data_IF_054883354270
#
_entry.id   IF_054883354270
#
_cell.length_a   1.000
_cell.length_b   1.000
_cell.length_c   1.000
_cell.angle_alpha   90.00
_cell.angle_beta   90.00
_cell.angle_gamma   90.00
#
_symmetry.space_group_name_H-M   'P 1'
#
loop_
_entity.id
_entity.type
_entity.pdbx_description
1 polymer ?
#
# COMPACT_ATOMS: atom_id res chain seq x y z
N UNK A 1 29.79 -8.26 -29.18
CA UNK A 1 28.50 -7.93 -27.59
C UNK A 1 30.04 -8.46 -26.86
N UNK A 2 30.01 -7.71 -25.79
CA UNK A 2 30.35 -7.73 -24.64
C UNK A 2 30.07 -9.19 -23.64
N UNK A 3 30.94 -10.43 -23.61
CA UNK A 3 30.19 -11.63 -23.21
C UNK A 3 29.90 -11.28 -21.58
N UNK A 4 29.49 -12.42 -21.37
CA UNK A 4 29.03 -12.86 -19.93
C UNK A 4 29.76 -12.27 -18.48
N UNK A 5 31.06 -13.59 -19.43
CA UNK A 5 32.04 -13.09 -18.20
C UNK A 5 32.68 -11.62 -18.07
N UNK A 6 32.97 -10.47 -19.07
CA UNK A 6 33.05 -9.70 -18.83
C UNK A 6 32.00 -8.43 -18.41
N UNK A 7 31.32 -8.85 -18.32
CA UNK A 7 30.08 -8.42 -17.42
C UNK A 7 29.89 -8.46 -15.84
N UNK A 8 30.10 -9.57 -15.86
CA UNK A 8 30.46 -10.46 -14.30
C UNK A 8 31.84 -9.88 -13.83
N UNK A 9 32.62 -9.57 -14.60
CA UNK A 9 34.15 -9.15 -14.05
C UNK A 9 33.84 -7.44 -13.75
N UNK A 10 33.67 -7.24 -14.86
CA UNK A 10 32.79 -5.22 -14.35
C UNK A 10 31.89 -5.28 -12.97
N UNK A 11 30.89 -6.04 -12.83
CA UNK A 11 30.23 -6.29 -11.83
C UNK A 11 30.99 -6.56 -10.24
N UNK A 12 32.03 -7.42 -10.86
CA UNK A 12 33.09 -7.21 -8.92
C UNK A 12 33.70 -6.44 -8.41
N UNK A 13 34.28 -5.76 -9.75
CA UNK A 13 35.49 -4.57 -10.17
C UNK A 13 34.72 -3.20 -9.17
N UNK A 14 33.68 -3.26 -9.54
CA UNK A 14 32.90 -1.87 -8.70
C UNK A 14 32.88 -2.40 -7.43
N UNK A 15 33.57 -2.34 -6.27
CA UNK A 15 33.92 -2.61 -4.76
C UNK A 15 32.89 -1.97 -3.33
N UNK A 16 31.98 -1.77 -4.19
CA UNK A 16 31.26 -1.62 -3.29
C UNK A 16 29.79 -2.19 -3.52
N UNK A 17 29.83 -3.64 -2.77
CA UNK A 17 28.33 -4.28 -2.40
C UNK A 17 28.43 -5.01 -1.45
N UNK A 18 27.02 -4.20 -0.51
CA UNK A 18 27.38 -5.22 0.88
C UNK A 18 26.64 -6.44 0.63
N UNK A 19 27.54 -7.60 0.89
CA UNK A 19 27.07 -8.81 0.76
C UNK A 19 26.24 -9.32 2.01
N UNK A 20 24.67 -9.54 1.43
CA UNK A 20 23.84 -10.52 2.26
C UNK A 20 24.00 -11.69 2.55
N UNK A 21 24.56 -12.21 3.91
CA UNK A 21 24.44 -14.03 3.81
C UNK A 21 23.05 -14.28 3.55
N UNK A 22 22.04 -13.74 3.73
CA UNK A 22 20.58 -13.78 4.29
C UNK A 22 19.74 -13.32 3.39
N UNK A 23 19.11 -13.88 2.01
CA UNK A 23 18.05 -12.85 1.51
C UNK A 23 16.69 -13.40 1.45
N UNK A 24 15.61 -12.79 2.46
CA UNK A 24 14.47 -12.81 2.71
C UNK A 24 13.53 -12.42 1.89
N UNK A 25 12.54 -13.14 1.32
CA UNK A 25 11.39 -12.81 -0.02
C UNK A 25 10.30 -13.08 0.36
N UNK A 26 9.33 -11.85 1.09
CA UNK A 26 8.31 -11.68 1.76
C UNK A 26 7.49 -11.87 -0.03
N UNK A 27 6.36 -12.97 0.09
CA UNK A 27 5.78 -12.61 -0.96
C UNK A 27 4.20 -12.18 -0.89
N UNK A 28 3.94 -11.51 -1.74
CA UNK A 28 2.59 -11.55 -1.55
C UNK A 28 1.56 -12.13 -0.69
N UNK A 29 0.50 -12.07 0.24
CA UNK A 29 0.07 -12.91 0.73
C UNK A 29 -1.41 -13.13 -0.30
N UNK A 30 -2.20 -14.15 -0.06
CA UNK A 30 -3.22 -14.90 -0.71
C UNK A 30 -4.36 -14.26 0.00
N UNK A 31 -5.54 -14.35 -0.78
CA UNK A 31 -7.09 -14.11 -0.36
C UNK A 31 -6.75 -14.66 0.66
N UNK A 32 -6.57 -16.34 0.86
CA UNK A 32 -7.13 -17.13 2.00
C UNK A 32 -6.14 -16.41 3.00
N UNK A 33 -5.20 -16.34 2.93
CA UNK A 33 -4.48 -16.17 4.35
C UNK A 33 -4.74 -14.19 4.84
N UNK A 34 -4.89 -13.76 4.19
CA UNK A 34 -5.56 -12.23 4.40
C UNK A 34 -6.91 -12.70 5.36
N UNK A 35 -8.25 -13.19 5.20
CA UNK A 35 -9.14 -13.73 5.35
C UNK A 35 -8.92 -14.36 6.60
N UNK A 36 -7.85 -15.46 7.32
CA UNK A 36 -7.14 -15.84 8.30
C UNK A 36 -6.82 -14.55 9.27
N UNK A 37 -6.30 -13.72 8.55
CA UNK A 37 -5.32 -12.63 9.25
C UNK A 37 -6.65 -11.54 10.08
N UNK A 38 -7.55 -11.45 8.90
CA UNK A 38 -8.84 -10.89 9.68
C UNK A 38 -9.77 -11.44 10.59
N UNK A 39 -10.09 -12.56 10.19
CA UNK A 39 -10.75 -13.63 11.37
C UNK A 39 -10.07 -13.56 12.57
N UNK A 40 -8.61 -13.55 12.86
CA UNK A 40 -8.01 -13.87 13.77
C UNK A 40 -7.51 -12.55 14.65
N UNK A 41 -7.68 -10.96 13.84
CA UNK A 41 -8.14 -9.94 14.32
C UNK A 41 -9.72 -9.32 14.89
N UNK A 42 -10.63 -10.50 14.31
CA UNK A 42 -11.80 -9.96 14.89
C UNK A 42 -12.38 -10.48 16.11
N UNK A 43 -11.19 -12.19 16.21
CA UNK A 43 -11.82 -12.96 17.31
C UNK A 43 -10.91 -12.37 19.09
N UNK A 44 -9.95 -11.33 18.78
CA UNK A 44 -8.82 -11.01 19.32
C UNK A 44 -9.42 -9.45 19.86
N UNK A 45 -9.64 -8.99 19.03
CA UNK A 45 -10.84 -7.40 19.59
C UNK A 45 -12.73 -8.07 20.01
N UNK A 46 -13.08 -9.46 20.10
CA UNK A 46 -13.89 -9.78 20.37
C UNK A 46 -15.36 -9.37 19.95
N UNK A 47 -15.25 -9.00 18.35
CA UNK A 47 -16.39 -8.72 17.40
C UNK A 47 -16.59 -9.73 16.33
N UNK A 48 -17.71 -9.61 16.15
CA UNK A 48 -18.41 -10.68 15.19
C UNK A 48 -18.94 -9.70 14.02
N UNK A 49 -18.49 -9.35 12.79
CA UNK A 49 -18.80 -8.28 11.85
C UNK A 49 -19.75 -9.16 11.18
N UNK A 50 -21.31 -8.70 10.87
CA UNK A 50 -22.37 -8.95 9.99
C UNK A 50 -21.77 -8.71 8.83
N UNK A 51 -21.70 -8.91 7.49
CA UNK A 51 -21.70 -8.76 6.05
C UNK A 51 -23.20 -8.93 5.10
N UNK A 52 -23.82 -8.62 6.42
CA UNK A 52 -25.43 -9.16 5.60
C UNK A 52 -25.89 -7.51 4.93
N UNK A 53 -26.67 -7.65 3.74
CA UNK A 53 -26.93 -6.73 3.17
C UNK A 53 -25.24 -6.04 2.36
N UNK A 54 -24.32 -6.10 2.55
CA UNK A 54 -23.10 -5.48 1.83
C UNK A 54 -23.38 -5.97 0.02
N UNK A 55 -23.90 -5.12 -0.47
CA UNK A 55 -23.77 -5.31 -1.87
C UNK A 55 -21.97 -5.34 -2.83
N UNK A 56 -22.09 -6.47 -2.83
CA UNK A 56 -20.64 -6.44 -3.80
C UNK A 56 -21.00 -5.91 -5.25
N UNK A 57 -19.62 -5.17 -6.33
CA UNK A 57 -20.47 -5.04 -7.45
C UNK A 57 -20.14 -6.73 -8.49
N UNK A 58 -20.98 -6.66 -9.32
CA UNK A 58 -21.43 -8.18 -9.94
C UNK A 58 -20.21 -8.33 -10.41
N UNK A 59 -19.34 -7.75 -11.05
CA UNK A 59 -18.33 -7.79 -11.86
C UNK A 59 -17.41 -9.17 -11.39
N UNK A 60 -17.20 -8.60 -9.78
CA UNK A 60 -16.43 -9.53 -8.84
C UNK A 60 -16.74 -10.70 -8.15
N UNK A 61 -17.70 -11.37 -8.65
CA UNK A 61 -18.86 -12.25 -8.53
C UNK A 61 -19.18 -13.58 -9.26
N UNK A 62 -18.15 -14.53 -9.30
CA UNK A 62 -18.78 -15.71 -10.03
C UNK A 62 -18.39 -17.07 -9.20
N UNK A 63 -19.03 -16.62 -7.91
CA UNK A 63 -19.20 -17.91 -7.31
C UNK A 63 -20.86 -18.85 -6.75
N UNK A 64 -20.38 -19.97 -6.58
CA UNK A 64 -22.11 -20.80 -6.59
C UNK A 64 -22.09 -20.91 -5.19
N UNK A 65 -22.19 -20.45 -4.12
CA UNK A 65 -22.39 -20.73 -2.94
C UNK A 65 -23.47 -19.84 -2.56
N UNK A 66 -23.98 -20.08 -1.12
CA UNK A 66 -25.06 -19.67 -0.36
C UNK A 66 -24.85 -17.78 -0.03
N UNK A 67 -25.98 -16.99 -0.49
CA UNK A 67 -25.75 -15.46 -0.23
C UNK A 67 -24.88 -14.56 0.70
N UNK A 68 -24.62 -15.08 2.19
CA UNK A 68 -23.98 -14.09 3.03
C UNK A 68 -23.04 -14.41 2.68
N UNK A 69 -22.44 -16.15 2.70
CA UNK A 69 -20.98 -16.71 2.79
C UNK A 69 -20.38 -16.42 1.39
N UNK A 70 -21.18 -15.99 0.42
CA UNK A 70 -20.57 -15.35 -0.68
C UNK A 70 -20.64 -13.84 -0.57
N UNK A 71 -20.98 -13.57 0.13
CA UNK A 71 -20.52 -11.43 0.21
C UNK A 71 -19.55 -11.23 0.67
N UNK A 72 -19.38 -12.04 2.03
CA UNK A 72 -18.14 -12.08 2.86
C UNK A 72 -16.93 -12.39 1.89
N UNK A 73 -16.99 -13.65 1.13
CA UNK A 73 -15.91 -14.19 0.02
C UNK A 73 -15.64 -13.05 -0.64
N UNK A 74 -16.86 -12.49 -1.54
CA UNK A 74 -16.94 -11.39 -2.34
C UNK A 74 -15.75 -10.46 -1.86
N UNK A 75 -15.85 -9.69 -1.04
CA UNK A 75 -15.44 -8.77 0.23
C UNK A 75 -13.81 -9.29 0.62
N UNK A 76 -13.76 -10.26 0.70
CA UNK A 76 -12.13 -10.21 0.87
C UNK A 76 -11.35 -10.51 -0.50
N UNK A 77 -12.08 -10.75 -1.62
CA UNK A 77 -11.48 -10.89 -2.70
C UNK A 77 -11.38 -8.87 -2.97
N UNK A 78 -12.26 -8.49 -3.22
CA UNK A 78 -12.15 -6.92 -3.38
C UNK A 78 -10.77 -5.97 -2.32
N UNK A 79 -10.95 -6.75 -1.11
CA UNK A 79 -9.45 -6.08 -0.12
C UNK A 79 -8.30 -6.62 -0.83
N UNK A 80 -7.99 -8.14 -1.40
CA UNK A 80 -7.01 -8.83 -1.78
C UNK A 80 -6.51 -7.77 -2.80
N UNK A 81 -7.70 -7.41 -4.23
CA UNK A 81 -7.24 -6.63 -5.66
C UNK A 81 -6.43 -5.65 -5.38
N UNK A 82 -7.71 -4.17 -3.78
CA UNK A 82 -7.09 -3.56 -3.41
C UNK A 82 -5.67 -3.28 -2.69
N UNK A 83 -5.51 -4.28 -2.05
CA UNK A 83 -4.88 -4.17 -0.90
C UNK A 83 -2.95 -5.16 -1.87
N UNK A 84 -3.44 -5.74 -2.90
CA UNK A 84 -2.16 -7.14 -3.76
C UNK A 84 -1.65 -7.54 -3.16
N UNK A 85 -2.39 -8.07 -1.68
CA UNK A 85 -1.79 -9.28 -0.60
C UNK A 85 -0.92 -8.63 0.28
N UNK A 86 -1.16 -6.98 0.49
CA UNK A 86 -0.14 -6.45 1.69
C UNK A 86 -1.33 -6.10 2.43
N UNK A 87 -0.77 -7.14 4.02
CA UNK A 87 -1.64 -7.77 5.12
C UNK A 87 -1.93 -5.77 5.61
N UNK A 88 -0.64 -4.69 5.96
CA UNK A 88 -1.04 -3.59 6.29
C UNK A 88 -2.18 -2.88 5.92
N UNK A 89 -2.26 -2.77 4.56
CA UNK A 89 -3.00 -2.01 3.92
C UNK A 89 -4.36 -2.89 4.09
N UNK A 90 -4.86 -4.32 3.84
CA UNK A 90 -6.02 -4.89 3.74
C UNK A 90 -6.53 -4.71 5.27
N UNK A 91 -5.67 -4.75 6.07
CA UNK A 91 -6.35 -4.70 7.58
C UNK A 91 -6.88 -2.51 8.06
N UNK A 92 -6.20 -2.23 7.40
CA UNK A 92 -6.56 -0.71 7.19
C UNK A 92 -7.47 -0.49 6.46
N UNK A 93 -7.99 -1.19 5.31
CA UNK A 93 -9.08 -0.81 4.75
C UNK A 93 -10.01 -2.13 5.36
N UNK A 94 -10.31 -2.57 5.69
CA UNK A 94 -11.39 -3.52 6.69
C UNK A 94 -11.69 -2.97 8.05
N UNK A 95 -10.63 -1.72 8.51
CA UNK A 95 -11.02 -1.09 9.54
C UNK A 95 -11.89 0.03 9.37
N UNK A 96 -11.63 0.31 8.34
CA UNK A 96 -12.19 1.81 7.70
C UNK A 96 -14.14 1.09 7.16
N UNK A 97 -14.02 -0.06 6.72
CA UNK A 97 -15.05 -1.03 6.37
C UNK A 97 -16.03 -0.66 7.72
N UNK A 98 -15.54 -1.01 9.48
CA UNK A 98 -16.50 -1.75 10.28
C UNK A 98 -17.08 -0.45 10.68
N UNK A 99 -18.90 -0.40 10.83
CA UNK A 99 -19.63 0.66 11.27
C UNK A 99 -20.51 -0.59 12.46
N UNK A 100 -21.01 0.29 13.63
CA UNK A 100 -22.24 0.21 14.05
C UNK A 100 -23.18 0.64 13.73
N UNK A 101 -24.24 -0.37 13.44
CA UNK A 101 -25.57 0.03 12.65
C UNK A 101 -26.54 0.93 14.11
N UNK A 102 -27.84 1.06 13.71
CA UNK A 102 -28.42 1.78 14.74
C UNK A 102 -29.01 0.35 15.66
N UNK A 103 -28.76 -0.34 15.64
CA UNK A 103 -29.26 -1.63 16.43
C UNK A 103 -28.10 -2.01 17.52
N UNK A 104 -26.53 -1.43 17.04
CA UNK A 104 -25.44 -2.00 18.06
C UNK A 104 -25.10 -2.85 17.46
N UNK A 105 -25.33 -3.43 16.28
CA UNK A 105 -24.46 -4.74 15.54
C UNK A 105 -23.42 -3.89 14.88
N UNK A 106 -22.10 -5.10 14.94
CA UNK A 106 -20.90 -3.99 13.42
C UNK A 106 -21.41 -4.96 12.31
N UNK A 107 -21.08 -4.14 11.47
CA UNK A 107 -21.75 -4.32 9.65
C UNK A 107 -20.87 -3.91 8.99
N UNK A 108 -20.81 -4.45 7.99
CA UNK A 108 -19.36 -4.39 7.22
C UNK A 108 -20.14 -3.28 5.71
N UNK A 109 -19.17 -2.38 5.44
CA UNK A 109 -19.34 -1.70 4.30
C UNK A 109 -18.03 -1.43 3.77
N UNK A 110 -18.54 -1.21 2.17
CA UNK A 110 -17.17 -1.12 0.91
C UNK A 110 -16.66 0.25 2.01
N UNK A 111 -15.42 -0.28 1.72
CA UNK A 111 -14.23 1.02 2.20
C UNK A 111 -14.19 1.72 0.53
N UNK A 112 -13.58 3.25 0.76
CA UNK A 112 -13.35 3.95 -0.12
C UNK A 112 -11.98 4.01 -0.20
N UNK A 113 -11.89 3.88 -2.27
CA UNK A 113 -10.52 3.66 -2.65
C UNK A 113 -10.27 5.33 -2.74
N UNK A 114 -9.00 6.37 -2.11
CA UNK A 114 -8.46 7.25 -3.26
C UNK A 114 -8.44 7.74 -4.24
N UNK A 115 -8.96 8.89 -4.54
CA UNK A 115 -8.95 8.79 -6.46
C UNK A 115 -7.52 8.76 -7.04
N UNK A 116 -7.11 7.95 -7.68
CA UNK A 116 -5.72 8.19 -8.20
C UNK A 116 -5.73 9.32 -9.21
N UNK A 117 -7.26 9.77 -9.77
CA UNK A 117 -6.23 11.47 -10.61
C UNK A 117 -5.98 12.63 -9.69
N UNK A 118 -6.42 12.13 -8.23
CA UNK A 118 -5.52 13.37 -7.11
C UNK A 118 -4.18 13.55 -7.49
N UNK A 119 -3.37 12.12 -7.31
CA UNK A 119 -1.73 12.25 -7.67
C UNK A 119 -1.32 12.67 -8.97
N UNK A 120 -2.34 11.68 -10.12
CA UNK A 120 -1.86 12.07 -10.96
C UNK A 120 -1.53 13.81 -11.50
N UNK A 121 -2.85 14.72 -10.59
CA UNK A 121 -2.53 15.63 -11.18
C UNK A 121 -1.64 16.69 -10.49
N UNK A 122 -0.47 15.51 -9.43
CA UNK A 122 0.48 16.17 -8.56
C UNK A 122 1.96 17.39 -9.69
N UNK A 123 2.49 17.81 -9.25
CA UNK A 123 3.68 18.60 -10.01
C UNK A 123 4.95 17.38 -9.73
N UNK A 124 6.00 17.54 -10.59
CA UNK A 124 6.88 16.33 -10.83
C UNK A 124 7.72 16.38 -9.14
N UNK A 125 7.91 17.61 -8.86
CA UNK A 125 8.64 17.69 -7.71
C UNK A 125 7.75 16.85 -6.43
N UNK A 126 6.45 16.98 -6.39
CA UNK A 126 5.66 16.47 -5.36
C UNK A 126 5.88 14.55 -5.50
N UNK A 127 5.25 14.59 -6.59
CA UNK A 127 6.22 13.24 -7.39
C UNK A 127 7.22 12.39 -7.04
N UNK A 128 8.36 13.24 -7.01
CA UNK A 128 9.77 12.86 -7.02
C UNK A 128 9.97 12.51 -5.26
N UNK A 129 9.30 13.36 -4.52
CA UNK A 129 8.81 13.65 -3.03
C UNK A 129 8.69 12.41 -2.90
N UNK A 130 7.35 12.16 -3.01
CA UNK A 130 6.52 10.79 -2.82
C UNK A 130 7.01 9.36 -3.34
N UNK A 131 7.93 9.48 -4.49
CA UNK A 131 8.98 8.55 -5.02
C UNK A 131 9.63 8.11 -3.38
N UNK A 132 10.57 9.42 -3.51
CA UNK A 132 11.75 9.33 -2.43
C UNK A 132 11.18 8.71 -1.00
N UNK A 133 10.13 9.15 -0.69
CA UNK A 133 9.24 8.42 0.67
C UNK A 133 8.83 6.88 0.32
N UNK A 134 8.30 6.56 -0.51
CA UNK A 134 8.13 5.47 -0.63
C UNK A 134 9.35 4.59 -0.55
N UNK A 135 10.63 4.97 -1.08
CA UNK A 135 11.70 3.85 -1.37
C UNK A 135 12.90 4.11 -0.08
N UNK A 136 12.56 5.31 0.78
CA UNK A 136 12.72 4.59 1.91
C UNK A 136 12.21 4.69 3.38
N UNK A 137 10.96 4.20 3.02
CA UNK A 137 9.47 3.85 3.67
C UNK A 137 9.56 4.64 4.80
N UNK A 138 10.81 5.04 5.61
CA UNK A 138 10.28 6.28 6.60
C UNK A 138 11.60 7.06 6.38
N UNK A 139 11.07 8.15 5.66
CA UNK A 139 11.95 9.17 5.42
C UNK A 139 12.07 10.45 5.98
N UNK A 140 13.25 10.74 6.58
CA UNK A 140 13.68 12.20 7.10
C UNK A 140 13.63 12.84 5.85
N UNK A 141 13.32 14.45 6.33
CA UNK A 141 13.74 15.27 5.29
C UNK A 141 15.15 15.52 4.41
N UNK A 142 16.08 15.24 5.25
CA UNK A 142 17.74 15.29 4.32
C UNK A 142 18.05 14.19 3.83
N UNK A 143 17.24 12.80 3.90
CA UNK A 143 17.60 11.88 3.23
C UNK A 143 17.01 12.26 2.31
N UNK A 144 15.66 12.44 2.19
CA UNK A 144 14.50 13.00 0.79
C UNK A 144 15.41 14.14 -0.54
N UNK A 145 15.73 14.80 0.51
CA UNK A 145 16.82 15.85 -0.14
C UNK A 145 17.93 15.08 -0.73
N UNK A 146 19.08 14.51 -0.51
CA UNK A 146 19.85 13.75 -0.82
C UNK A 146 19.24 13.05 -2.08
N UNK A 147 18.01 11.66 -1.80
CA UNK A 147 17.96 11.26 -2.68
C UNK A 147 17.28 11.85 -3.96
N UNK A 148 16.62 13.16 -3.82
CA UNK A 148 15.74 13.69 -4.98
C UNK A 148 16.37 14.65 -5.66
N UNK A 149 17.48 15.11 -4.99
CA UNK A 149 18.50 16.49 -5.61
C UNK A 149 17.60 17.74 -5.55
N UNK A 150 16.40 17.95 -5.35
CA UNK A 150 15.52 18.94 -5.00
C UNK A 150 16.44 20.00 -4.37
N UNK A 151 16.12 21.38 -3.93
CA UNK A 151 15.94 22.47 -3.23
C UNK A 151 15.69 22.15 -2.11
N UNK A 152 16.15 22.56 -0.96
CA UNK A 152 15.66 22.20 0.40
C UNK A 152 14.29 23.04 0.77
N UNK A 153 14.34 24.10 0.72
CA UNK A 153 12.95 25.01 0.78
C UNK A 153 11.59 23.92 -0.21
N UNK A 154 11.99 23.31 -1.61
CA UNK A 154 10.88 22.72 -2.82
C UNK A 154 10.54 21.40 -1.90
N UNK A 155 11.32 20.74 -1.31
CA UNK A 155 11.22 19.66 -0.46
C UNK A 155 10.18 19.77 0.98
N UNK A 156 11.01 21.03 1.49
CA UNK A 156 10.15 21.02 3.10
C UNK A 156 8.94 21.25 2.62
N UNK A 157 8.20 22.38 1.30
CA UNK A 157 7.00 22.68 1.21
C UNK A 157 6.69 21.62 0.21
N UNK A 158 6.98 20.62 -0.26
CA UNK A 158 6.32 19.41 -1.05
C UNK A 158 6.15 18.37 0.41
N UNK A 159 6.92 18.07 1.41
CA UNK A 159 6.43 17.21 2.51
C UNK A 159 5.30 17.83 3.56
N UNK A 160 5.29 18.88 3.44
CA UNK A 160 4.15 20.13 4.08
C UNK A 160 2.60 19.98 3.41
N UNK A 161 2.73 19.84 2.11
CA UNK A 161 1.81 19.65 1.30
C UNK A 161 1.41 18.24 1.59
N UNK A 162 1.90 17.34 1.14
CA UNK A 162 1.60 15.50 1.35
C UNK A 162 1.45 15.63 2.79
N UNK A 163 1.56 15.87 4.01
CA UNK A 163 1.42 15.43 4.92
C UNK A 163 0.08 16.19 5.24
N UNK A 164 -0.52 17.45 4.96
CA UNK A 164 -1.51 18.24 5.00
C UNK A 164 -2.91 17.55 4.37
N UNK A 165 -2.30 17.16 3.12
CA UNK A 165 -3.42 16.32 2.53
C UNK A 165 -3.61 14.89 2.82
N UNK A 166 -2.92 14.55 3.86
CA UNK A 166 -2.93 13.07 4.14
C UNK A 166 -2.19 11.85 3.29
N UNK A 167 -1.44 12.29 2.47
CA UNK A 167 -0.84 11.35 1.83
C UNK A 167 0.46 10.93 2.41
N UNK A 168 1.15 11.59 3.88
CA UNK A 168 2.43 11.55 4.61
C UNK A 168 1.46 11.18 6.44
N UNK A 169 1.92 10.73 7.08
CA UNK A 169 1.86 10.82 8.07
C UNK A 169 3.24 10.78 9.08
N UNK A 170 3.58 11.62 9.91
CA UNK A 170 4.65 11.65 10.66
C UNK A 170 4.59 9.90 11.39
N UNK A 171 5.96 9.71 11.21
CA UNK A 171 6.34 8.48 12.25
C UNK A 171 7.42 8.24 12.42
N UNK A 172 7.75 8.14 13.69
CA UNK A 172 9.08 8.20 14.30
C UNK A 172 9.72 9.63 14.46
N UNK A 173 11.00 9.58 13.76
CA UNK A 173 11.34 11.08 13.51
C UNK A 173 11.41 11.66 11.85
N UNK A 174 10.52 10.78 11.33
CA UNK A 174 10.54 10.77 9.86
C UNK A 174 9.25 11.12 8.98
N UNK A 175 8.73 10.85 7.83
CA UNK A 175 6.96 10.33 7.27
C UNK A 175 7.71 9.43 6.75
N UNK A 176 6.44 9.02 6.64
CA UNK A 176 6.07 7.86 5.85
C UNK A 176 4.69 7.56 4.64
N UNK A 177 4.08 7.13 3.88
CA UNK A 177 2.90 6.91 3.42
C UNK A 177 2.22 6.77 4.51
N UNK A 178 0.49 7.10 4.45
CA UNK A 178 -0.45 6.85 4.99
C UNK A 178 -1.30 5.43 4.39
N UNK A 179 -1.55 4.68 5.03
CA UNK A 179 -2.41 2.96 4.55
C UNK A 179 -3.67 3.39 3.56
N UNK A 180 -4.02 4.32 3.40
CA UNK A 180 -5.27 4.76 2.83
C UNK A 180 -4.74 4.77 1.11
N UNK A 181 -3.44 5.72 1.25
CA UNK A 181 -2.86 6.51 0.11
C UNK A 181 -2.15 5.38 -0.76
N UNK A 182 -1.29 4.24 0.25
CA UNK A 182 -0.10 3.34 -0.11
C UNK A 182 -0.33 2.86 -1.49
N UNK A 183 -1.45 2.36 -1.75
CA UNK A 183 -1.89 1.54 -2.98
C UNK A 183 -2.11 2.69 -4.41
N UNK A 184 -3.01 3.30 -3.92
CA UNK A 184 -2.65 4.22 -5.06
C UNK A 184 -1.81 5.02 -5.49
N UNK A 185 -0.47 5.40 -4.29
CA UNK A 185 0.32 6.26 -4.75
C UNK A 185 1.47 5.61 -5.39
N UNK A 186 1.31 4.25 -4.97
CA UNK A 186 2.21 3.16 -5.64
C UNK A 186 1.78 2.84 -7.11
N UNK A 187 0.55 2.29 -7.37
CA UNK A 187 0.35 2.10 -8.44
C UNK A 187 0.16 3.84 -9.52
N UNK A 188 0.31 4.82 -9.14
CA UNK A 188 0.31 5.90 -10.06
C UNK A 188 1.70 6.36 -10.27
N UNK A 189 2.79 5.84 -9.41
CA UNK A 189 4.25 5.99 -9.36
C UNK A 189 5.13 4.76 -10.50
N UNK A 190 4.35 3.85 -10.75
CA UNK A 190 4.80 2.34 -11.66
C UNK A 190 3.97 2.89 -12.81
N UNK A 191 2.62 3.68 -12.99
CA UNK A 191 1.98 3.97 -14.49
C UNK A 191 3.35 4.71 -15.05
N UNK A 192 3.62 6.37 -14.26
CA UNK A 192 4.24 7.18 -14.47
C UNK A 192 5.95 6.61 -14.96
N UNK A 193 6.17 5.94 -14.34
CA UNK A 193 7.63 5.01 -14.64
C UNK A 193 8.42 5.90 -13.16
N UNK A 194 7.96 6.13 -12.23
CA UNK A 194 8.71 7.17 -11.36
C UNK A 194 9.35 5.50 -10.34
N UNK A 195 8.92 4.83 -10.49
CA UNK A 195 8.75 3.03 -9.60
C UNK A 195 9.34 1.99 -10.25
N UNK A 196 10.52 1.38 -10.09
CA UNK A 196 10.99 0.23 -11.48
C UNK A 196 9.76 -1.39 -10.44
N UNK A 197 9.08 -1.69 -11.50
CA UNK A 197 8.41 -2.56 -11.23
C UNK A 197 9.08 -3.93 -10.14
N UNK A 198 8.15 -4.52 -9.16
CA UNK A 198 8.51 -5.55 -8.45
C UNK A 198 9.18 -6.72 -9.21
#
# INVERSE_FOLDING_TARGET
>A
AMGSAAWHYLKRARGNRVFFEQVVELPRWTEEQLGTLIRARCAEASIEPSFEGLVVPRQVDQLTNPDEQRTEAGYYRLLWDFSRGNPAVTLHAFRESLFVDPEGQIVVRLFREPAAKEIEGLSLPLLFVLRAVVQLDVAREHEVIAATHLPAPDVSDALRFCLTRGYLERYDAGVRLTWPWYRTITAVLYRQHLLSAP
#
